data_IF_626965101128
#
_entry.id   IF_626965101128
#
_cell.length_a   1.000
_cell.length_b   1.000
_cell.length_c   1.000
_cell.angle_alpha   90.00
_cell.angle_beta   90.00
_cell.angle_gamma   90.00
#
_symmetry.space_group_name_H-M   'P 1'
#
loop_
_entity.id
_entity.type
_entity.pdbx_description
1 polymer ?
#
# COMPACT_ATOMS: atom_id res chain seq x y z
N UNK A 1 -18.90 6.77 0.28
CA UNK A 1 -16.92 6.89 0.47
C UNK A 1 -16.35 7.11 -0.96
N UNK A 2 -15.06 6.76 -1.03
CA UNK A 2 -14.59 6.94 -2.33
C UNK A 2 -14.56 5.52 -3.13
N UNK A 3 -14.73 5.85 -4.43
CA UNK A 3 -15.10 4.15 -5.36
C UNK A 3 -13.57 3.53 -5.65
N UNK A 4 -13.89 2.69 -6.10
CA UNK A 4 -12.52 2.61 -6.96
C UNK A 4 -12.66 2.78 -8.29
N UNK A 5 -12.05 3.67 -9.10
CA UNK A 5 -11.89 3.83 -10.13
C UNK A 5 -11.36 2.65 -11.13
N UNK A 6 -12.16 2.56 -11.15
CA UNK A 6 -11.94 0.75 -12.21
C UNK A 6 -13.00 1.11 -13.66
N UNK A 7 -11.68 0.65 -14.77
CA UNK A 7 -13.02 0.93 -16.45
C UNK A 7 -12.94 -0.36 -16.47
N UNK A 8 -14.06 -0.84 -17.16
CA UNK A 8 -14.54 -2.29 -17.85
C UNK A 8 -13.80 -2.26 -19.27
N UNK A 9 -14.22 -1.01 -19.68
CA UNK A 9 -13.40 -0.62 -21.26
C UNK A 9 -12.04 -1.11 -21.51
N UNK A 10 -10.93 -0.73 -20.53
CA UNK A 10 -9.88 -1.01 -20.44
C UNK A 10 -9.52 -2.88 -20.49
N UNK A 11 -10.28 -3.36 -19.55
CA UNK A 11 -9.93 -5.01 -19.81
C UNK A 11 -10.57 -5.37 -20.86
N UNK A 12 -11.73 -5.12 -21.79
CA UNK A 12 -12.15 -5.73 -22.65
C UNK A 12 -11.18 -5.89 -24.04
N UNK A 13 -10.20 -4.40 -24.13
CA UNK A 13 -9.24 -4.46 -24.77
C UNK A 13 -8.10 -4.96 -24.03
N UNK A 14 -7.92 -5.84 -23.29
CA UNK A 14 -6.88 -6.28 -22.44
C UNK A 14 -6.68 -7.85 -22.91
N UNK A 15 -5.60 -8.00 -24.24
CA UNK A 15 -5.72 -9.22 -24.25
C UNK A 15 -4.64 -10.31 -23.53
N UNK A 16 -3.86 -9.78 -23.28
CA UNK A 16 -2.68 -10.15 -22.35
C UNK A 16 -3.21 -10.65 -21.14
N UNK A 17 -4.38 -10.48 -20.37
CA UNK A 17 -4.99 -10.75 -19.19
C UNK A 17 -3.74 -11.11 -17.73
N UNK A 18 -2.62 -10.42 -18.03
CA UNK A 18 -1.70 -10.96 -17.42
C UNK A 18 -1.40 -11.10 -15.91
N UNK A 19 -2.93 -10.07 -15.36
CA UNK A 19 -3.33 -9.78 -13.95
C UNK A 19 -3.74 -11.61 -13.32
N UNK A 20 -3.90 -12.06 -14.18
CA UNK A 20 -4.25 -13.65 -13.79
C UNK A 20 -3.66 -15.02 -14.84
N UNK A 21 -2.88 -14.75 -15.73
CA UNK A 21 -2.05 -15.72 -16.19
C UNK A 21 -1.02 -16.02 -15.69
N UNK A 22 -0.75 -14.70 -15.10
CA UNK A 22 1.25 -14.84 -14.63
C UNK A 22 0.92 -14.89 -12.78
N UNK A 23 -0.74 -15.18 -12.61
CA UNK A 23 -0.76 -15.43 -10.73
C UNK A 23 0.42 -16.82 -10.76
N UNK A 24 0.96 -16.23 -9.79
CA UNK A 24 1.97 -16.98 -8.77
C UNK A 24 1.23 -18.31 -7.94
N UNK A 25 0.32 -18.37 -7.79
CA UNK A 25 -0.48 -18.81 -6.95
C UNK A 25 -2.12 -20.03 -7.48
N UNK A 26 -2.31 -19.06 -8.26
CA UNK A 26 -3.96 -19.73 -9.01
C UNK A 26 -3.06 -20.22 -10.50
N UNK A 27 -3.80 -21.05 -11.18
CA UNK A 27 -3.06 -22.10 -12.21
C UNK A 27 -4.42 -21.77 -13.44
N UNK A 28 -3.47 -20.80 -14.37
CA UNK A 28 -4.33 -20.64 -15.24
C UNK A 28 -3.52 -20.69 -16.35
N UNK A 29 -3.25 -21.95 -16.63
CA UNK A 29 -2.75 -22.32 -18.28
C UNK A 29 -3.43 -22.17 -19.75
N UNK A 30 -4.82 -22.42 -19.14
CA UNK A 30 -6.06 -21.90 -19.77
C UNK A 30 -6.01 -20.64 -19.59
N UNK A 31 -5.35 -19.59 -20.89
CA UNK A 31 -6.01 -18.10 -21.00
C UNK A 31 -7.63 -18.00 -21.39
N UNK A 32 -8.14 -18.78 -22.09
CA UNK A 32 -9.58 -18.37 -22.04
C UNK A 32 -9.86 -19.00 -20.81
N UNK A 33 -9.99 -19.78 -20.00
CA UNK A 33 -10.27 -19.63 -18.46
C UNK A 33 -10.25 -18.60 -17.63
N UNK A 34 -9.08 -18.24 -17.98
CA UNK A 34 -8.52 -16.91 -17.25
C UNK A 34 -9.53 -15.69 -17.98
N UNK A 35 -9.60 -15.56 -19.10
CA UNK A 35 -10.48 -14.26 -19.47
C UNK A 35 -11.82 -14.40 -18.61
N UNK A 36 -12.49 -15.96 -18.88
CA UNK A 36 -13.77 -15.79 -18.35
C UNK A 36 -13.82 -15.59 -16.29
N UNK A 37 -13.40 -16.06 -15.71
CA UNK A 37 -12.98 -15.87 -14.48
C UNK A 37 -13.27 -14.23 -14.13
N UNK A 38 -11.86 -13.70 -15.30
CA UNK A 38 -11.90 -12.11 -15.08
C UNK A 38 -13.09 -11.64 -15.53
N UNK A 39 -13.72 -11.58 -16.14
CA UNK A 39 -15.30 -11.35 -16.88
C UNK A 39 -16.47 -11.38 -15.70
N UNK A 40 -15.98 -12.80 -14.97
CA UNK A 40 -17.27 -12.80 -13.84
C UNK A 40 -16.60 -11.69 -12.66
N UNK A 41 -15.38 -11.65 -12.26
CA UNK A 41 -15.03 -10.18 -11.13
C UNK A 41 -15.60 -8.99 -11.83
N UNK A 42 -15.58 -8.56 -13.22
CA UNK A 42 -15.79 -7.92 -13.50
C UNK A 42 -17.44 -6.96 -13.53
N UNK A 43 -18.27 -8.30 -13.85
CA UNK A 43 -19.40 -8.27 -13.52
C UNK A 43 -20.09 -8.68 -11.75
N UNK A 44 -19.40 -9.10 -11.18
CA UNK A 44 -19.52 -8.94 -9.63
C UNK A 44 -20.01 -10.66 -9.34
N UNK A 45 -20.07 -11.53 -10.70
CA UNK A 45 -20.67 -13.18 -10.67
C UNK A 45 -19.33 -13.84 -9.14
N UNK A 46 -19.89 -14.69 -9.49
CA UNK A 46 -18.93 -15.70 -8.42
C UNK A 46 -17.93 -16.29 -9.53
N UNK A 47 -16.79 -15.88 -8.79
CA UNK A 47 -15.13 -16.18 -9.47
C UNK A 47 -14.50 -17.47 -8.70
N UNK A 48 -13.76 -18.03 -9.10
CA UNK A 48 -12.89 -18.96 -8.16
C UNK A 48 -11.51 -18.05 -7.85
N UNK A 49 -11.33 -16.95 -8.56
CA UNK A 49 -10.08 -16.04 -8.24
C UNK A 49 -10.73 -15.73 -6.60
N UNK A 50 -11.98 -15.48 -6.01
CA UNK A 50 -12.37 -14.50 -4.67
C UNK A 50 -12.24 -15.87 -3.92
N UNK A 51 -11.43 -16.85 -3.57
CA UNK A 51 -11.72 -17.81 -3.20
C UNK A 51 -10.16 -18.28 -2.95
N UNK A 52 -9.44 -18.19 -3.95
CA UNK A 52 -7.75 -18.70 -4.21
C UNK A 52 -7.14 -17.86 -4.39
N UNK A 53 -7.11 -16.46 -4.08
CA UNK A 53 -6.39 -15.20 -4.26
C UNK A 53 -6.21 -15.43 -2.55
N UNK A 54 -4.57 -15.38 -3.05
CA UNK A 54 -3.97 -15.05 -1.42
C UNK A 54 -3.43 -13.71 -1.48
N UNK A 55 -3.89 -12.80 -1.63
CA UNK A 55 -3.78 -11.05 -1.82
C UNK A 55 -2.23 -10.43 -1.52
N UNK A 56 -1.30 -11.02 -2.82
CA UNK A 56 -0.10 -10.64 -2.63
C UNK A 56 0.16 -9.60 -3.48
N UNK A 57 -0.20 -8.48 -3.69
CA UNK A 57 -0.82 -7.12 -5.13
C UNK A 57 -0.35 -7.60 -6.10
N UNK A 58 0.59 -8.53 -6.89
CA UNK A 58 1.54 -8.69 -7.57
C UNK A 58 0.42 -8.60 -9.01
N UNK A 59 -0.88 -8.69 -9.15
CA UNK A 59 -1.98 -8.19 -10.36
C UNK A 59 -1.77 -7.10 -10.66
N UNK A 60 -1.24 -5.86 -9.87
CA UNK A 60 -1.40 -4.98 -9.84
C UNK A 60 -0.21 -4.09 -10.50
N UNK A 61 1.29 -4.64 -10.75
CA UNK A 61 2.20 -4.95 -11.16
C UNK A 61 2.06 -5.27 -13.08
N UNK A 62 1.04 -6.60 -13.30
CA UNK A 62 1.22 -6.96 -14.04
C UNK A 62 -0.11 -6.33 -15.28
N UNK A 63 -0.54 -5.84 -14.34
CA UNK A 63 -2.16 -4.49 -14.98
C UNK A 63 -0.84 -3.52 -16.22
N UNK A 64 -0.63 -3.96 -17.53
CA UNK A 64 -0.81 -2.98 -18.85
C UNK A 64 -1.75 -1.54 -18.63
N UNK A 65 -2.65 -1.68 -18.16
CA UNK A 65 -3.80 -0.34 -18.11
C UNK A 65 -3.97 0.19 -16.77
N UNK A 66 -2.92 0.02 -15.76
CA UNK A 66 -3.34 0.55 -14.27
C UNK A 66 -4.38 0.03 -13.71
N UNK A 67 -5.53 -0.42 -14.09
CA UNK A 67 -6.96 -0.67 -14.06
C UNK A 67 -6.66 -1.54 -12.37
N UNK A 68 -6.12 -1.46 -11.55
CA UNK A 68 -6.29 -1.64 -10.41
C UNK A 68 -6.97 -3.45 -10.03
N UNK A 69 -6.40 -4.31 -10.79
CA UNK A 69 -6.62 -5.74 -10.77
C UNK A 69 -7.17 -5.94 -9.14
N UNK A 70 -6.00 -6.44 -8.61
CA UNK A 70 -5.88 -6.10 -7.03
C UNK A 70 -7.07 -5.41 -6.27
N UNK A 71 -7.33 -4.12 -6.26
CA UNK A 71 -8.56 -3.48 -5.62
C UNK A 71 -10.11 -4.13 -5.97
N UNK A 72 -9.97 -4.55 -7.48
CA UNK A 72 -11.24 -4.84 -7.90
C UNK A 72 -11.71 -6.20 -7.01
N UNK A 73 -10.76 -7.12 -7.09
CA UNK A 73 -10.74 -8.33 -6.27
C UNK A 73 -11.16 -8.26 -4.95
N UNK A 74 -10.25 -7.31 -4.04
CA UNK A 74 -10.70 -7.09 -2.58
C UNK A 74 -12.06 -6.66 -2.20
N UNK A 75 -12.19 -5.28 -3.49
CA UNK A 75 -13.95 -5.31 -3.28
C UNK A 75 -14.96 -6.32 -3.10
N UNK A 76 -14.63 -7.44 -4.68
CA UNK A 76 -16.08 -8.71 -4.65
C UNK A 76 -15.40 -9.32 -3.89
N UNK A 77 -14.57 -9.76 -2.94
CA UNK A 77 -14.30 -10.17 -1.55
C UNK A 77 -15.29 -9.90 -0.42
N UNK A 78 -14.89 -8.86 -0.80
CA UNK A 78 -15.61 -7.79 0.51
C UNK A 78 -17.15 -8.12 0.43
N UNK A 79 -17.76 -7.66 -0.65
CA UNK A 79 -19.43 -7.38 -0.77
C UNK A 79 -19.90 -8.62 -0.79
N UNK A 80 -19.11 -9.80 -0.95
CA UNK A 80 -19.65 -11.05 -0.74
C UNK A 80 -19.29 -12.10 0.54
N UNK A 81 -19.03 -11.42 1.40
CA UNK A 81 -18.48 -11.71 2.59
C UNK A 81 -17.37 -13.07 2.73
N UNK A 82 -16.37 -13.12 1.40
CA UNK A 82 -15.32 -14.11 1.20
C UNK A 82 -14.26 -13.30 2.12
N UNK A 83 -13.70 -13.86 3.11
CA UNK A 83 -12.52 -13.58 3.87
C UNK A 83 -11.27 -14.23 3.68
N UNK A 84 -10.11 -13.73 2.85
CA UNK A 84 -9.21 -14.38 3.01
C UNK A 84 -8.57 -14.94 4.35
N UNK A 85 -9.01 -14.37 5.43
CA UNK A 85 -8.35 -14.98 6.89
C UNK A 85 -9.51 -14.99 7.76
N UNK A 86 -9.76 -15.86 8.89
CA UNK A 86 -10.70 -16.00 10.01
C UNK A 86 -11.39 -14.73 10.26
N UNK A 87 -12.34 -14.55 10.40
CA UNK A 87 -13.49 -13.52 10.97
C UNK A 87 -13.24 -13.14 12.28
N UNK A 88 -12.42 -13.57 13.32
CA UNK A 88 -12.20 -12.87 14.40
C UNK A 88 -10.66 -12.12 14.43
N UNK A 89 -9.85 -12.85 13.64
CA UNK A 89 -8.31 -11.92 13.11
C UNK A 89 -8.77 -10.86 12.65
N UNK A 90 -9.84 -11.03 11.54
CA UNK A 90 -10.11 -9.44 10.74
C UNK A 90 -10.96 -8.29 11.41
N UNK A 91 -11.64 -9.26 12.67
CA UNK A 91 -12.32 -8.28 13.76
C UNK A 91 -11.30 -7.69 14.99
N UNK A 92 -10.34 -8.63 14.86
CA UNK A 92 -9.18 -8.14 15.98
C UNK A 92 -8.31 -6.98 15.28
N UNK A 93 -7.99 -7.22 14.79
CA UNK A 93 -6.78 -6.30 13.53
C UNK A 93 -7.93 -5.03 12.85
N UNK A 94 -8.88 -5.33 12.96
CA UNK A 94 -9.55 -3.88 12.57
C UNK A 94 -9.41 -2.91 13.85
N UNK A 95 -10.20 -3.54 15.16
CA UNK A 95 -10.40 -3.01 16.39
C UNK A 95 -9.07 -2.25 17.06
N UNK A 96 -8.67 -3.53 16.98
CA UNK A 96 -6.87 -3.09 17.57
C UNK A 96 -6.46 -2.11 16.65
N UNK A 97 -6.27 -1.58 15.86
CA UNK A 97 -5.69 -0.14 15.04
C UNK A 97 -7.05 0.40 14.34
N UNK A 98 -7.84 1.04 15.46
CA UNK A 98 -8.76 2.54 15.07
C UNK A 98 -8.01 3.26 15.87
N UNK A 99 -8.23 4.40 15.34
CA UNK A 99 -7.33 5.77 16.48
C UNK A 99 -8.01 6.00 17.40
N UNK A 100 -7.27 6.63 18.25
CA UNK A 100 -7.99 6.63 19.56
C UNK A 100 -7.39 8.19 20.19
N UNK A 101 -6.56 8.75 19.22
CA UNK A 101 -6.82 10.02 20.07
C UNK A 101 -5.21 9.72 20.83
N UNK A 102 -4.66 9.08 20.39
CA UNK A 102 -3.15 8.57 21.19
C UNK A 102 -1.88 8.83 19.87
N UNK A 103 -1.00 9.57 19.17
CA UNK A 103 -0.27 9.81 18.89
C UNK A 103 1.38 10.73 19.42
N UNK A 104 2.35 10.58 18.39
CA UNK A 104 3.14 11.25 18.62
C UNK A 104 3.20 12.01 17.45
N UNK A 105 3.94 13.30 17.15
CA UNK A 105 4.22 14.31 16.50
C UNK A 105 5.47 14.99 17.10
N UNK A 106 6.44 14.58 16.27
CA UNK A 106 7.96 15.82 16.14
C UNK A 106 7.88 17.36 16.29
N UNK A 107 8.90 17.55 16.18
CA UNK A 107 9.24 19.06 15.78
C UNK A 107 9.39 19.18 14.18
N UNK A 108 7.85 19.47 13.43
CA UNK A 108 7.75 19.32 12.21
C UNK A 108 7.98 20.50 11.54
N UNK A 109 8.90 20.43 10.48
CA UNK A 109 9.07 20.88 9.86
C UNK A 109 8.05 20.93 8.23
N UNK A 110 9.11 21.28 6.79
CA UNK A 110 8.03 21.05 5.85
C UNK A 110 8.06 19.67 5.48
N UNK A 111 9.20 18.97 5.87
CA UNK A 111 9.36 17.68 5.42
C UNK A 111 9.30 16.44 6.59
N UNK A 112 9.05 15.34 6.87
CA UNK A 112 8.72 14.38 7.83
C UNK A 112 9.07 13.10 7.74
N UNK A 113 9.31 12.28 8.64
CA UNK A 113 9.25 10.82 8.45
C UNK A 113 8.04 10.23 9.11
N UNK A 114 7.56 9.20 8.28
CA UNK A 114 6.54 9.02 8.81
C UNK A 114 6.69 7.66 9.06
N UNK A 115 6.70 7.28 10.75
CA UNK A 115 6.52 5.86 11.72
C UNK A 115 5.54 4.72 11.27
N UNK A 116 4.70 5.43 10.77
CA UNK A 116 3.10 4.77 10.44
C UNK A 116 2.61 4.59 11.74
N UNK A 117 2.22 3.57 12.23
CA UNK A 117 1.64 2.88 13.79
C UNK A 117 2.62 1.90 14.33
N UNK A 118 4.34 2.43 13.58
CA UNK A 118 5.49 1.19 13.72
C UNK A 118 6.18 1.62 15.28
N UNK A 119 6.65 0.92 16.05
CA UNK A 119 7.20 1.72 17.28
C UNK A 119 8.55 1.97 17.30
N UNK A 120 9.08 0.41 16.75
CA UNK A 120 10.17 0.44 16.12
C UNK A 120 11.11 1.36 15.28
N UNK A 121 10.66 1.93 15.30
CA UNK A 121 11.07 3.57 13.80
C UNK A 121 12.33 3.92 14.72
N UNK A 122 11.27 4.37 15.52
CA UNK A 122 12.26 4.97 17.19
C UNK A 122 13.66 4.76 17.52
N UNK A 123 13.68 3.58 17.46
CA UNK A 123 14.98 2.64 17.77
C UNK A 123 15.64 2.87 16.43
N UNK A 124 15.47 2.72 15.19
CA UNK A 124 16.03 2.59 13.87
C UNK A 124 16.37 3.91 13.55
N UNK A 125 16.43 5.08 13.62
CA UNK A 125 15.97 6.13 12.97
C UNK A 125 17.00 6.93 13.70
N UNK A 126 18.35 7.01 13.30
CA UNK A 126 19.59 7.17 14.16
C UNK A 126 21.03 7.45 13.33
N UNK A 127 21.69 8.28 13.48
CA UNK A 127 23.22 8.36 13.05
C UNK A 127 22.95 8.98 11.67
N UNK A 128 24.16 9.45 10.65
CA UNK A 128 24.19 10.37 9.86
C UNK A 128 23.21 10.05 8.95
N UNK A 129 22.79 9.07 8.14
CA UNK A 129 21.55 8.72 7.18
C UNK A 129 20.24 9.92 8.17
N UNK A 130 20.01 10.16 9.37
CA UNK A 130 18.54 10.65 9.70
C UNK A 130 19.16 12.28 10.15
N UNK A 131 20.26 12.07 10.45
CA UNK A 131 20.65 13.67 10.72
C UNK A 131 19.88 14.84 10.06
N UNK A 132 19.56 15.91 10.72
CA UNK A 132 18.66 17.01 10.21
C UNK A 132 17.03 16.32 9.89
N UNK A 133 16.91 15.31 10.52
CA UNK A 133 15.47 14.97 10.03
C UNK A 133 14.70 14.21 11.40
N UNK A 134 15.09 13.55 11.81
CA UNK A 134 15.27 12.55 13.12
C UNK A 134 14.30 12.72 14.16
N UNK A 135 14.14 14.01 14.22
CA UNK A 135 12.93 15.21 15.34
C UNK A 135 11.51 15.35 14.31
N UNK A 136 11.50 15.40 13.29
CA UNK A 136 10.29 15.40 12.46
C UNK A 136 10.08 14.26 11.75
N UNK A 137 8.86 13.52 13.03
CA UNK A 137 8.54 12.94 12.46
C UNK A 137 7.14 12.57 13.11
N UNK A 138 6.41 11.59 12.32
CA UNK A 138 4.58 11.22 12.79
C UNK A 138 4.82 10.01 13.22
N UNK A 139 3.92 9.57 14.23
CA UNK A 139 3.46 8.06 14.44
C UNK A 139 2.53 7.78 15.14
N UNK A 140 1.45 6.91 15.33
CA UNK A 140 0.11 6.59 15.40
C UNK A 140 -0.63 6.13 14.90
N UNK A 141 -1.74 5.54 15.06
CA UNK A 141 -3.17 5.21 15.08
C UNK A 141 -3.72 6.09 13.88
N UNK A 142 -3.39 7.30 14.24
CA UNK A 142 -3.83 8.14 13.33
C UNK A 142 -3.23 8.75 11.77
N UNK A 143 -1.99 7.70 11.85
CA UNK A 143 -1.30 7.81 10.99
C UNK A 143 -1.03 6.90 10.16
N UNK A 144 -1.48 5.90 10.89
CA UNK A 144 -1.86 4.35 9.93
C UNK A 144 -2.09 4.17 8.40
N UNK A 145 -1.61 3.90 7.29
CA UNK A 145 -1.94 3.76 6.39
C UNK A 145 -3.01 2.73 5.58
N UNK A 146 -3.38 1.65 6.95
CA UNK A 146 -4.61 0.89 6.98
C UNK A 146 -4.29 0.07 4.95
N UNK A 147 -3.09 -0.17 4.70
CA UNK A 147 -2.98 -0.85 3.30
C UNK A 147 -3.32 -2.04 3.86
N UNK A 148 -2.93 -3.06 5.14
CA UNK A 148 -2.91 -4.32 5.35
C UNK A 148 -4.73 -4.62 5.04
N UNK A 149 -5.33 -3.92 5.26
CA UNK A 149 -6.73 -4.18 5.34
C UNK A 149 -7.20 -4.96 3.71
N UNK A 150 -6.44 -4.70 2.77
CA UNK A 150 -6.34 -5.29 1.97
C UNK A 150 -6.19 -6.45 1.61
N UNK A 151 -5.53 -7.25 2.89
CA UNK A 151 -5.18 -8.96 3.07
C UNK A 151 -6.43 -9.73 3.46
N UNK A 152 -7.12 -8.74 3.74
CA UNK A 152 -8.78 -8.97 4.63
C UNK A 152 -9.47 -8.71 4.24
N UNK A 153 -9.83 -8.57 3.26
CA UNK A 153 -11.00 -8.35 2.03
C UNK A 153 -11.88 -7.29 2.87
N UNK A 154 -11.48 -5.97 3.36
CA UNK A 154 -11.91 -5.15 4.28
C UNK A 154 -11.38 -3.31 3.21
N UNK A 155 -11.92 -3.29 2.27
CA UNK A 155 -11.23 -2.09 1.20
C UNK A 155 -12.16 -1.07 2.22
N UNK A 156 -13.27 -1.39 2.79
CA UNK A 156 -14.29 -0.21 2.82
C UNK A 156 -13.74 0.39 4.38
N UNK A 157 -13.43 -0.07 5.01
CA UNK A 157 -12.31 0.61 6.50
C UNK A 157 -11.39 1.63 5.95
N UNK A 158 -10.85 1.12 5.05
CA UNK A 158 -9.20 1.74 4.21
C UNK A 158 -10.18 2.87 3.55
N UNK A 159 -11.75 2.65 3.16
CA UNK A 159 -12.14 4.37 1.74
C UNK A 159 -12.64 4.47 3.11
N UNK A 160 -13.06 4.73 4.44
CA UNK A 160 -13.64 5.27 5.56
C UNK A 160 -12.52 5.98 6.44
N UNK A 161 -11.43 5.16 6.49
CA UNK A 161 -10.11 5.95 7.40
C UNK A 161 -9.09 6.91 6.95
N UNK A 162 -9.12 6.40 5.49
CA UNK A 162 -8.07 6.83 4.88
C UNK A 162 -7.98 8.60 4.26
N UNK A 163 -9.01 8.65 4.03
CA UNK A 163 -9.16 10.65 3.75
C UNK A 163 -8.64 11.07 4.98
N UNK A 164 -9.38 10.74 6.32
CA UNK A 164 -8.98 10.82 7.83
C UNK A 164 -7.33 11.37 8.21
N UNK A 165 -6.96 10.06 7.57
CA UNK A 165 -5.35 9.80 8.01
C UNK A 165 -4.75 11.17 6.71
N UNK A 166 -5.39 11.31 5.87
CA UNK A 166 -4.67 12.27 4.95
C UNK A 166 -4.25 13.40 5.54
N UNK A 167 -5.86 13.71 5.92
CA UNK A 167 -6.22 15.07 6.57
C UNK A 167 -4.84 15.44 7.85
N UNK A 168 -4.96 14.39 9.26
CA UNK A 168 -4.18 14.29 9.81
C UNK A 168 -2.55 14.65 9.71
N UNK A 169 -2.45 13.86 8.27
CA UNK A 169 -0.98 14.31 8.16
C UNK A 169 -0.92 15.72 7.76
N UNK A 170 -2.17 16.44 6.53
CA UNK A 170 -1.74 17.34 6.15
C UNK A 170 -1.66 18.33 7.46
N UNK A 171 -2.86 18.31 8.42
CA UNK A 171 -2.96 19.07 9.38
C UNK A 171 -0.91 19.39 10.53
N UNK A 172 -0.53 18.94 9.80
CA UNK A 172 0.56 18.98 10.49
C UNK A 172 1.83 19.95 9.51
N UNK A 173 1.67 20.64 8.62
CA UNK A 173 1.92 21.19 7.68
C UNK A 173 2.87 20.10 6.90
N UNK A 174 2.82 19.02 6.98
CA UNK A 174 3.99 18.63 6.02
C UNK A 174 3.35 18.52 4.31
N UNK A 175 4.60 18.89 3.57
CA UNK A 175 4.71 19.10 2.38
C UNK A 175 5.50 17.46 1.71
N UNK A 176 5.99 16.78 2.28
CA UNK A 176 6.62 15.98 2.01
C UNK A 176 6.86 14.98 3.20
N UNK A 177 6.75 13.39 2.60
CA UNK A 177 6.60 12.51 3.72
C UNK A 177 7.69 11.23 3.12
N UNK A 178 8.08 11.43 4.02
CA UNK A 178 9.43 10.20 3.56
C UNK A 178 8.56 9.08 4.43
N UNK A 179 8.26 8.10 3.66
CA UNK A 179 7.62 6.83 4.18
C UNK A 179 8.34 5.74 4.68
N UNK A 180 8.60 5.21 5.77
CA UNK A 180 9.93 4.06 5.81
C UNK A 180 9.12 2.76 5.70
N UNK A 181 8.36 2.41 5.47
CA UNK A 181 7.28 1.40 5.36
C UNK A 181 6.57 1.38 4.12
N UNK A 182 6.83 0.65 3.38
CA UNK A 182 7.04 0.74 2.09
C UNK A 182 5.25 0.55 1.29
N UNK A 183 4.36 0.25 2.39
CA UNK A 183 3.10 0.06 2.09
C UNK A 183 2.41 1.05 2.53
N UNK A 184 3.06 2.46 3.22
CA UNK A 184 2.80 3.76 3.51
C UNK A 184 2.95 4.73 2.29
N UNK A 185 4.30 3.69 1.29
CA UNK A 185 4.14 4.31 0.20
C UNK A 185 3.47 4.37 -0.81
N UNK A 186 3.29 2.76 -0.98
CA UNK A 186 1.95 2.28 -1.92
C UNK A 186 0.87 2.35 -1.72
N UNK A 187 0.45 3.30 -0.52
CA UNK A 187 -0.78 3.83 -0.22
C UNK A 187 -1.36 4.98 -0.77
N UNK A 188 -0.38 6.05 -0.77
CA UNK A 188 -0.46 7.26 -0.72
C UNK A 188 0.16 7.11 -2.59
N UNK A 189 0.79 6.54 -3.02
CA UNK A 189 1.28 6.76 -4.32
C UNK A 189 0.16 5.67 -5.28
N UNK A 190 -0.22 4.61 -4.89
CA UNK A 190 -0.99 3.47 -5.59
C UNK A 190 -2.27 3.60 -5.07
N UNK A 191 -3.06 3.25 -4.00
CA UNK A 191 -4.36 3.22 -3.53
C UNK A 191 -5.12 4.53 -3.71
N UNK A 192 -4.19 5.36 -2.82
CA UNK A 192 -5.43 6.41 -2.76
C UNK A 192 -6.09 7.19 -3.97
N UNK A 193 -4.77 6.95 -5.10
CA UNK A 193 -5.13 7.85 -6.29
C UNK A 193 -6.00 6.77 -6.93
N UNK A 194 -5.99 5.11 -6.78
CA UNK A 194 -7.04 4.47 -6.97
C UNK A 194 -8.55 4.42 -7.33
N UNK A 195 -8.51 5.10 -5.54
CA UNK A 195 -9.88 5.62 -5.01
C UNK A 195 -10.38 7.53 -5.65
N UNK A 196 -9.11 7.64 -6.35
CA UNK A 196 -9.56 9.20 -6.15
C UNK A 196 -9.71 10.20 -5.25
N UNK A 197 -8.72 9.54 -3.85
CA UNK A 197 -8.26 10.35 -2.97
C UNK A 197 -7.05 11.06 -3.40
N UNK A 198 -7.21 12.41 -3.24
CA UNK A 198 -5.82 13.87 -3.19
C UNK A 198 -5.01 13.54 -2.53
N UNK A 199 -4.04 13.62 -2.90
CA UNK A 199 -2.50 13.56 -2.22
C UNK A 199 -2.35 15.11 -1.73
N UNK A 200 -2.25 16.12 -0.69
CA UNK A 200 -2.04 17.04 -0.62
C UNK A 200 -0.57 17.32 -0.17
N UNK A 201 -0.01 16.17 -0.17
CA UNK A 201 1.73 16.45 -0.16
C UNK A 201 3.03 15.09 -0.92
N UNK A 202 3.80 15.44 -1.23
CA UNK A 202 4.10 14.24 -1.68
C UNK A 202 5.18 13.21 -1.08
N UNK A 203 4.74 12.03 -1.25
CA UNK A 203 5.34 10.81 -0.77
C UNK A 203 6.49 10.48 -0.87
N UNK A 204 7.51 10.10 -0.29
CA UNK A 204 8.76 10.21 -0.44
C UNK A 204 9.44 8.22 -0.30
N UNK A 205 9.87 7.78 -1.40
CA UNK A 205 9.87 6.31 -0.88
C UNK A 205 11.70 6.34 0.27
N UNK A 206 11.32 5.33 0.83
CA UNK A 206 12.96 5.28 2.10
C UNK A 206 13.25 5.09 1.32
N UNK A 207 14.00 4.64 0.04
CA UNK A 207 15.14 4.15 -1.19
C UNK A 207 15.36 5.36 -1.93
N UNK A 208 14.46 6.42 -2.42
CA UNK A 208 14.65 7.77 -2.29
C UNK A 208 15.28 8.63 -1.56
N UNK A 209 14.76 8.60 -0.36
CA UNK A 209 15.58 9.71 0.66
C UNK A 209 17.21 9.04 1.28
N UNK A 210 17.06 7.65 1.09
CA UNK A 210 18.33 7.25 1.30
C UNK A 210 19.31 7.05 0.59
N UNK A 211 19.14 6.96 -1.50
CA UNK A 211 19.76 7.52 -1.81
C UNK A 211 20.03 8.91 -2.34
N UNK A 212 19.12 9.42 -2.11
CA UNK A 212 19.72 11.11 -1.69
C UNK A 212 20.95 11.12 -1.00
N UNK A 213 20.84 10.81 0.78
CA UNK A 213 21.64 11.10 1.66
C UNK A 213 23.25 10.42 1.78
N UNK A 214 22.78 9.47 0.72
CA UNK A 214 24.33 8.59 0.69
C UNK A 214 24.99 9.55 -0.39
N UNK A 215 24.06 10.15 -1.82
CA UNK A 215 25.15 11.21 -2.35
C UNK A 215 25.80 12.17 -1.48
N UNK A 216 24.93 12.67 -0.57
CA UNK A 216 25.67 13.63 -0.07
C UNK A 216 26.80 13.27 0.85
N UNK A 217 26.56 12.43 1.77
CA UNK A 217 27.56 11.70 2.18
C UNK A 217 28.77 11.10 1.70
N UNK A 218 29.03 10.86 0.45
CA UNK A 218 29.48 10.07 -0.47
C UNK A 218 30.98 9.96 0.27
N UNK A 219 31.23 10.77 0.04
CA UNK A 219 32.92 11.06 0.72
C UNK A 219 33.10 10.62 2.38
N UNK A 220 32.44 10.02 3.12
CA UNK A 220 32.30 9.18 4.03
C UNK A 220 31.71 7.88 4.02
N UNK A 221 31.59 7.16 2.45
CA UNK A 221 31.34 5.76 2.33
C UNK A 221 32.81 5.21 2.06
N UNK A 222 32.49 3.95 2.95
CA UNK A 222 33.51 2.91 2.70
C UNK A 222 32.80 2.18 1.99
N UNK A 223 33.55 1.31 0.50
CA UNK A 223 32.97 0.38 -0.26
C UNK A 223 33.41 -0.88 1.02
N UNK A 224 32.30 -1.73 1.01
CA UNK A 224 31.92 -3.20 1.40
C UNK A 224 32.51 -4.29 0.81
N UNK A 225 32.56 -4.25 -0.46
CA UNK A 225 33.53 -4.84 -1.75
C UNK A 225 32.28 -6.04 -1.36
N UNK A 226 30.72 -6.45 -0.99
CA UNK A 226 30.22 -7.35 -0.98
C UNK A 226 28.94 -7.49 -1.81
N UNK A 227 28.94 -8.25 -2.05
CA UNK A 227 27.66 -8.71 -3.01
C UNK A 227 26.24 -9.31 -2.01
N UNK A 228 25.46 -8.54 -2.09
CA UNK A 228 23.93 -7.87 -1.65
C UNK A 228 22.90 -8.30 -2.26
N UNK A 229 22.18 -9.47 -2.25
CA UNK A 229 21.02 -9.93 -3.06
C UNK A 229 19.86 -9.05 -2.34
N UNK A 230 19.08 -8.13 -3.42
CA UNK A 230 17.77 -7.14 -2.77
C UNK A 230 16.56 -8.27 -2.67
N UNK A 231 16.08 -7.95 -2.17
CA UNK A 231 14.93 -9.10 -1.43
C UNK A 231 14.00 -7.78 -1.65
N UNK A 232 12.67 -8.14 -2.81
CA UNK A 232 12.05 -6.61 -2.94
C UNK A 232 10.34 -7.56 -2.11
N UNK A 233 10.45 -6.30 -1.16
CA UNK A 233 9.06 -6.51 -0.27
C UNK A 233 8.10 -6.80 -1.40
N UNK A 234 6.41 -7.39 -0.38
CA UNK A 234 5.04 -7.50 -1.19
C UNK A 234 4.56 -6.31 -1.80
N UNK A 235 5.07 -5.51 -1.63
CA UNK A 235 4.13 -3.94 -1.74
C UNK A 235 4.56 -2.68 -2.68
#
# INVERSE_FOLDING_TARGET
MPELKFDKTKCADCEAISCLVKCQYMDFEDKNKAKQEWQKLINGEDSSVLTSCTTCYACEEYCLFGNHPFYLIVERQEEKGILPAPRPIVTMWVNQCQPVGRFMVGKIEERALSYCFLPQFNTLVKGKLFDGIAWSAIFGQEFFCNAVYLHYAKASVIKDRLPKIIDNIRNQGIKELVCLHDECYGTFTSLAPAYGIDMPFRPIHYYEYLYGRLKELKDLIKPLNTKAAYQRNCS
#
